data_IF_562175829240
#
_entry.id   IF_562175829240
#
_cell.length_a   1.000
_cell.length_b   1.000
_cell.length_c   1.000
_cell.angle_alpha   90.00
_cell.angle_beta   90.00
_cell.angle_gamma   90.00
#
_symmetry.space_group_name_H-M   'P 1'
#
loop_
_entity.id
_entity.type
_entity.pdbx_description
1 polymer ?
#
# COMPACT_ATOMS: atom_id res chain seq x y z
N UNK A 1 3.30 7.50 0.67
CA UNK A 1 3.13 7.94 -0.53
C UNK A 1 3.91 8.46 -1.27
N UNK A 2 4.83 10.09 -1.28
CA UNK A 2 6.18 10.70 -1.70
C UNK A 2 6.95 9.41 -2.48
N UNK A 3 7.54 8.79 -1.75
CA UNK A 3 8.38 7.95 -2.39
C UNK A 3 7.91 6.74 -3.41
N UNK A 4 6.96 6.52 -3.03
CA UNK A 4 5.98 5.60 -4.01
C UNK A 4 5.97 6.12 -5.47
N UNK A 5 4.98 7.22 -4.90
CA UNK A 5 5.07 8.02 -6.41
C UNK A 5 6.12 8.48 -6.99
N UNK A 6 7.20 8.77 -6.53
CA UNK A 6 8.52 8.34 -6.84
C UNK A 6 9.16 7.51 -7.52
N UNK A 7 8.89 6.65 -7.43
CA UNK A 7 9.24 4.90 -7.66
C UNK A 7 8.50 4.97 -8.87
N UNK A 8 7.45 5.81 -9.05
CA UNK A 8 6.54 5.13 -10.66
C UNK A 8 6.98 6.25 -11.55
N UNK A 9 7.26 7.08 -11.41
CA UNK A 9 8.28 8.30 -11.88
C UNK A 9 9.46 7.83 -12.85
N UNK A 10 10.29 7.26 -12.02
CA UNK A 10 11.87 6.48 -11.82
C UNK A 10 11.20 5.34 -13.10
N UNK A 11 10.43 4.75 -13.02
CA UNK A 11 10.29 3.30 -13.03
C UNK A 11 9.61 4.00 -14.92
N UNK A 12 9.09 5.10 -14.83
CA UNK A 12 8.73 5.69 -16.62
C UNK A 12 8.02 7.05 -16.32
N UNK A 13 8.62 7.81 -17.10
CA UNK A 13 7.91 9.28 -17.05
C UNK A 13 6.96 9.64 -17.77
N UNK A 14 6.08 10.09 -16.84
CA UNK A 14 4.62 10.41 -17.38
C UNK A 14 3.89 12.21 -16.61
N UNK A 15 2.98 11.92 -17.24
CA UNK A 15 2.11 12.84 -17.13
C UNK A 15 1.28 13.08 -15.29
N UNK A 16 0.99 13.68 -14.71
CA UNK A 16 0.48 13.67 -13.55
C UNK A 16 -0.64 12.34 -13.35
N UNK A 17 -1.46 12.69 -14.70
CA UNK A 17 -2.74 11.81 -14.78
C UNK A 17 -1.87 10.49 -14.84
N UNK A 18 -0.99 10.05 -15.87
CA UNK A 18 -1.10 8.57 -15.67
C UNK A 18 -0.09 8.34 -15.07
N UNK A 19 0.95 9.04 -13.90
CA UNK A 19 1.67 8.67 -13.00
C UNK A 19 0.40 8.17 -11.92
N UNK A 20 -0.79 9.23 -11.38
CA UNK A 20 -1.77 8.55 -10.65
C UNK A 20 -2.90 7.31 -11.15
N UNK A 21 -3.02 7.25 -12.22
CA UNK A 21 -3.68 6.17 -12.58
C UNK A 21 -2.54 4.65 -12.17
N UNK A 22 -1.28 4.84 -12.99
CA UNK A 22 -0.34 3.66 -12.57
C UNK A 22 -0.40 3.53 -11.05
N UNK A 23 -0.15 4.74 -10.23
CA UNK A 23 -0.56 4.47 -8.41
C UNK A 23 -1.27 3.63 -8.29
N UNK A 24 -2.71 3.65 -8.86
CA UNK A 24 -4.34 3.57 -8.10
C UNK A 24 -4.04 1.66 -8.80
N UNK A 25 -3.53 1.49 -9.90
CA UNK A 25 -3.49 0.19 -10.49
C UNK A 25 -2.79 -0.58 -9.40
N UNK A 26 -1.35 -0.03 -9.27
CA UNK A 26 -0.52 -0.94 -8.51
C UNK A 26 -0.78 -0.64 -6.28
N UNK A 27 -0.95 0.69 -6.39
CA UNK A 27 -0.70 0.91 -5.03
C UNK A 27 -2.68 0.37 -4.14
N UNK A 28 -3.51 1.07 -5.02
CA UNK A 28 -4.36 1.05 -4.93
C UNK A 28 -5.75 -0.05 -3.98
N UNK A 29 -5.09 -1.09 -3.81
CA UNK A 29 -5.71 -2.11 -2.89
C UNK A 29 -4.66 -2.35 -1.20
N UNK A 30 -3.75 -1.82 -1.29
CA UNK A 30 -2.87 -1.44 -0.15
C UNK A 30 -2.73 -0.14 0.93
N UNK A 31 -2.90 0.95 -0.14
CA UNK A 31 -3.22 2.10 -0.01
C UNK A 31 -3.96 3.06 -0.15
N UNK A 32 -5.45 3.27 0.71
CA UNK A 32 -6.24 4.24 0.28
C UNK A 32 -5.31 5.66 0.17
N UNK A 33 -5.34 6.01 -1.05
CA UNK A 33 -4.67 7.06 -1.36
C UNK A 33 -5.57 7.81 -2.99
N UNK A 34 -6.42 8.75 -2.64
CA UNK A 34 -7.03 9.41 -4.13
C UNK A 34 -6.09 10.30 -4.81
N UNK A 35 -6.75 10.46 -6.32
CA UNK A 35 -6.06 11.04 -6.94
C UNK A 35 -5.03 12.24 -6.37
N UNK A 36 -5.99 13.36 -5.68
CA UNK A 36 -5.91 14.57 -4.99
C UNK A 36 -4.29 14.48 -4.45
N UNK A 37 -4.04 13.51 -3.56
CA UNK A 37 -2.76 12.92 -2.69
C UNK A 37 -1.75 12.61 -3.40
N UNK A 38 -2.14 12.13 -4.84
CA UNK A 38 -0.66 11.76 -5.93
C UNK A 38 -0.13 13.11 -6.28
N UNK A 39 -1.11 14.12 -6.75
CA UNK A 39 -0.69 15.37 -7.48
C UNK A 39 -0.13 15.97 -6.29
N UNK A 40 -0.89 16.04 -4.92
CA UNK A 40 0.33 16.65 -3.87
C UNK A 40 1.53 16.13 -3.68
N UNK A 41 1.92 15.21 -3.28
CA UNK A 41 3.04 13.95 -3.98
C UNK A 41 3.68 14.86 -4.78
N UNK A 42 3.44 14.55 -5.82
CA UNK A 42 4.02 15.08 -7.15
C UNK A 42 4.70 16.76 -7.18
N UNK A 43 3.72 17.32 -6.39
CA UNK A 43 4.21 18.85 -6.64
C UNK A 43 5.34 19.22 -5.84
N UNK A 44 5.18 18.23 -4.38
CA UNK A 44 6.33 18.52 -2.92
C UNK A 44 7.59 17.69 -3.79
N UNK A 45 7.70 16.91 -4.44
CA UNK A 45 8.87 16.03 -5.43
C UNK A 45 9.23 17.01 -5.78
N UNK A 46 8.64 17.48 -6.64
CA UNK A 46 9.04 19.11 -7.37
C UNK A 46 10.09 20.17 -6.48
N UNK A 47 9.20 20.63 -6.18
CA UNK A 47 9.55 21.27 -4.53
C UNK A 47 10.98 21.08 -3.84
N UNK A 48 11.15 20.01 -4.08
CA UNK A 48 12.35 18.63 -3.66
C UNK A 48 13.29 18.81 -3.92
N UNK A 49 12.93 19.39 -5.59
CA UNK A 49 14.31 18.78 -6.61
C UNK A 49 14.17 17.05 -6.94
N UNK A 50 13.48 16.54 -6.67
CA UNK A 50 13.45 15.26 -6.55
C UNK A 50 12.91 14.57 -8.07
N UNK A 51 12.09 15.61 -8.64
CA UNK A 51 11.44 15.07 -10.09
C UNK A 51 11.44 16.12 -10.28
N UNK A 52 11.57 16.48 -11.83
CA UNK A 52 11.66 17.79 -12.97
C UNK A 52 10.71 17.92 -13.95
N UNK A 53 9.86 19.11 -14.35
CA UNK A 53 9.25 19.08 -15.47
C UNK A 53 9.79 19.95 -16.36
N UNK A 54 9.84 19.87 -17.95
CA UNK A 54 10.19 20.88 -18.61
C UNK A 54 9.20 22.09 -18.68
N UNK A 55 9.88 23.60 -18.39
CA UNK A 55 8.86 24.61 -18.31
C UNK A 55 8.87 25.21 -20.29
N UNK A 56 7.60 24.66 -20.66
CA UNK A 56 7.46 24.68 -22.29
C UNK A 56 7.35 26.86 -22.25
N UNK A 57 7.80 27.16 -23.50
CA UNK A 57 7.36 28.20 -23.94
C UNK A 57 5.62 27.74 -24.89
N UNK A 58 5.42 28.70 -24.99
CA UNK A 58 3.85 28.40 -25.73
C UNK A 58 3.96 28.17 -27.02
N UNK A 59 3.93 26.69 -27.23
CA UNK A 59 3.44 25.75 -28.53
C UNK A 59 4.19 24.50 -28.58
N UNK A 60 4.44 23.85 -27.86
CA UNK A 60 4.95 22.84 -27.21
C UNK A 60 4.28 21.74 -26.70
N UNK A 61 3.17 21.90 -26.59
CA UNK A 61 3.05 22.11 -25.56
C UNK A 61 2.55 20.20 -24.69
N UNK A 62 2.05 19.73 -25.85
CA UNK A 62 1.55 18.25 -25.41
C UNK A 62 2.09 17.27 -25.19
N UNK A 63 3.48 17.48 -25.78
CA UNK A 63 4.53 15.96 -25.29
C UNK A 63 5.75 16.29 -24.60
N UNK A 64 5.24 17.20 -23.67
CA UNK A 64 6.40 17.55 -22.09
C UNK A 64 6.56 18.17 -21.14
N UNK A 65 4.97 17.99 -21.01
CA UNK A 65 4.67 18.28 -19.38
C UNK A 65 4.93 16.84 -18.60
N UNK A 66 5.52 15.72 -19.22
CA UNK A 66 5.90 14.27 -17.84
C UNK A 66 6.56 14.86 -16.84
N UNK A 67 6.37 14.78 -15.89
CA UNK A 67 7.29 14.17 -14.58
C UNK A 67 8.77 13.34 -15.20
N UNK A 68 9.79 13.79 -14.82
CA UNK A 68 11.23 12.91 -14.80
C UNK A 68 11.68 12.81 -12.92
N UNK A 69 12.30 11.93 -13.28
CA UNK A 69 13.01 11.47 -11.73
C UNK A 69 14.30 12.68 -12.08
N UNK A 70 15.01 13.39 -11.17
CA UNK A 70 16.48 13.50 -10.94
C UNK A 70 17.13 12.79 -10.69
N UNK A 71 18.14 12.92 -10.49
CA UNK A 71 19.43 11.91 -10.01
C UNK A 71 19.10 12.23 -8.56
N UNK A 72 19.43 13.09 -8.15
CA UNK A 72 19.00 13.29 -6.69
C UNK A 72 17.72 12.66 -5.72
N UNK A 73 16.56 12.44 -6.95
CA UNK A 73 15.29 11.92 -7.06
C UNK A 73 15.89 10.22 -6.82
N UNK A 74 16.48 10.01 -7.82
CA UNK A 74 16.71 8.46 -7.60
C UNK A 74 17.65 7.66 -6.50
N UNK A 75 18.45 8.84 -6.02
CA UNK A 75 19.65 8.53 -4.93
C UNK A 75 18.52 8.24 -3.57
N UNK A 76 17.80 9.14 -3.24
CA UNK A 76 16.25 9.32 -2.25
C UNK A 76 15.58 8.06 -2.18
N UNK A 77 15.60 7.76 -3.52
CA UNK A 77 14.26 6.53 -3.91
C UNK A 77 15.49 5.44 -2.93
N UNK A 78 16.54 5.13 -3.58
CA UNK A 78 17.36 3.92 -2.90
C UNK A 78 17.80 4.15 -1.45
N UNK A 79 17.65 5.36 -0.95
CA UNK A 79 18.42 5.34 0.26
C UNK A 79 16.73 4.52 1.25
N UNK A 80 16.05 5.04 0.71
CA UNK A 80 14.94 4.85 1.28
C UNK A 80 14.29 3.26 1.14
N UNK A 81 14.59 2.58 0.07
CA UNK A 81 14.32 1.21 0.07
C UNK A 81 15.54 0.01 0.93
N UNK A 82 16.49 0.95 1.08
CA UNK A 82 17.54 0.84 2.30
C UNK A 82 17.17 0.72 3.70
N UNK A 83 16.56 1.68 3.83
CA UNK A 83 16.35 1.85 5.09
C UNK A 83 15.39 0.79 5.90
N UNK A 84 15.99 0.31 7.36
CA UNK A 84 15.08 -0.82 7.85
C UNK A 84 13.62 0.23 8.33
N UNK A 85 12.21 -0.64 8.03
CA UNK A 85 11.18 -0.33 8.68
C UNK A 85 10.44 -1.65 9.97
N UNK A 86 10.28 -0.82 10.83
CA UNK A 86 9.53 -1.85 11.99
C UNK A 86 7.96 -1.85 11.69
N UNK A 87 7.55 -3.00 11.68
CA UNK A 87 6.51 -3.20 11.52
C UNK A 87 4.92 -2.40 12.12
N UNK A 88 4.25 -1.81 11.47
CA UNK A 88 2.93 -0.79 12.41
C UNK A 88 2.14 -2.01 12.89
N UNK A 89 1.45 -1.47 13.98
CA UNK A 89 0.74 -2.35 14.69
C UNK A 89 -0.42 -1.80 14.27
N UNK A 90 -0.77 -3.92 13.60
CA UNK A 90 -2.54 -3.09 12.74
C UNK A 90 -3.70 -2.35 13.56
N UNK A 91 -4.43 -2.23 13.01
CA UNK A 91 -6.04 -1.58 13.19
C UNK A 91 -6.65 -2.75 14.24
N UNK A 92 -6.65 -4.07 13.72
CA UNK A 92 -7.45 -5.01 14.25
C UNK A 92 -6.49 -5.56 15.82
N UNK A 93 -5.10 -5.39 15.62
CA UNK A 93 -4.14 -5.03 16.87
C UNK A 93 -4.59 -4.70 18.44
N UNK A 94 -4.85 -3.40 18.03
CA UNK A 94 -5.25 -2.52 18.81
C UNK A 94 -6.39 -2.53 19.30
N UNK A 95 -6.97 -2.80 18.23
CA UNK A 95 -9.20 -3.33 18.81
C UNK A 95 -8.67 -4.30 19.57
N UNK A 96 -8.25 -5.31 19.19
CA UNK A 96 -7.66 -6.53 20.42
C UNK A 96 -7.64 -7.09 21.75
N UNK A 97 -6.64 -5.63 21.64
CA UNK A 97 -5.92 -5.14 23.02
C UNK A 97 -6.75 -4.08 24.17
N UNK A 98 -7.52 -3.53 23.23
CA UNK A 98 -9.08 -2.62 23.76
C UNK A 98 -9.80 -3.12 24.40
N UNK A 99 -9.96 -4.74 24.29
CA UNK A 99 -11.28 -5.41 25.00
C UNK A 99 -11.01 -6.83 25.35
N UNK A 100 -11.52 -6.53 27.03
CA UNK A 100 -10.98 -8.51 27.54
C UNK A 100 -12.21 -9.06 27.67
N UNK A 101 -13.47 -8.60 26.47
CA UNK A 101 -14.80 -9.98 26.47
C UNK A 101 -14.59 -10.70 25.14
N UNK A 102 -14.26 -11.59 25.51
CA UNK A 102 -14.20 -12.81 24.41
C UNK A 102 -15.29 -12.79 23.28
N UNK A 103 -16.52 -12.27 23.89
CA UNK A 103 -17.49 -12.72 22.71
C UNK A 103 -17.62 -11.50 21.98
N UNK A 104 -17.11 -9.92 21.74
CA UNK A 104 -16.06 -9.09 21.37
C UNK A 104 -15.06 -9.50 20.20
N UNK A 105 -14.12 -10.21 21.14
CA UNK A 105 -13.55 -10.61 20.19
C UNK A 105 -13.38 -11.90 19.21
N UNK A 106 -13.92 -12.25 19.91
CA UNK A 106 -14.71 -13.31 18.75
C UNK A 106 -15.35 -12.85 17.41
N UNK A 107 -16.25 -11.88 17.72
CA UNK A 107 -16.76 -11.37 16.77
C UNK A 107 -15.84 -10.39 15.54
N UNK A 108 -14.87 -9.59 16.30
CA UNK A 108 -13.94 -9.08 14.97
C UNK A 108 -13.14 -9.66 14.54
N UNK A 109 -12.52 -10.81 15.54
CA UNK A 109 -12.10 -11.80 14.20
C UNK A 109 -12.89 -12.57 13.32
N UNK A 110 -13.86 -13.37 13.58
CA UNK A 110 -14.20 -13.29 12.34
C UNK A 110 -14.76 -12.51 11.40
N UNK A 111 -15.05 -11.26 11.70
CA UNK A 111 -14.89 -10.44 10.94
C UNK A 111 -13.96 -9.65 9.86
N UNK A 112 -12.72 -9.72 10.66
CA UNK A 112 -11.31 -9.83 10.24
C UNK A 112 -11.29 -10.71 9.46
N UNK A 113 -11.55 -12.26 9.49
CA UNK A 113 -11.08 -13.21 8.52
C UNK A 113 -12.08 -13.06 7.25
N UNK A 114 -13.22 -13.05 8.06
CA UNK A 114 -13.74 -13.04 6.22
C UNK A 114 -13.34 -11.56 5.65
N UNK A 115 -12.95 -10.58 6.05
CA UNK A 115 -12.35 -9.26 4.89
C UNK A 115 -11.11 -9.89 4.37
N UNK A 116 -10.53 -10.70 4.88
CA UNK A 116 -9.10 -10.88 4.57
C UNK A 116 -9.25 -11.96 3.59
N UNK A 117 -10.06 -12.79 3.45
CA UNK A 117 -10.60 -13.81 2.81
C UNK A 117 -11.13 -13.59 1.80
N UNK A 118 -12.29 -12.65 1.67
CA UNK A 118 -12.74 -11.85 0.15
C UNK A 118 -12.09 -10.56 -0.49
N UNK A 119 -10.67 -10.03 0.33
CA UNK A 119 -9.72 -8.95 -0.33
C UNK A 119 -8.65 -9.96 -1.10
N UNK A 120 -8.07 -11.35 -0.47
CA UNK A 120 -7.02 -12.34 -1.21
C UNK A 120 -7.93 -12.49 -2.04
N UNK A 121 -9.38 -12.79 -2.14
CA UNK A 121 -9.55 -13.65 -3.80
C UNK A 121 -10.02 -12.63 -4.67
N UNK A 122 -9.85 -11.37 -4.44
CA UNK A 122 -10.02 -10.38 -5.47
C UNK A 122 -8.77 -9.98 -5.77
N UNK A 123 -7.66 -10.68 -5.42
CA UNK A 123 -6.10 -10.49 -6.06
C UNK A 123 -6.17 -11.19 -7.13
N UNK A 124 -5.54 -10.72 -8.17
CA UNK A 124 -4.60 -11.14 -9.27
C UNK A 124 -4.07 -12.57 -8.96
N UNK A 125 -4.00 -13.52 -9.80
CA UNK A 125 -2.77 -14.44 -9.94
C UNK A 125 -1.43 -14.26 -9.95
N UNK A 126 -1.22 -13.12 -11.10
CA UNK A 126 0.50 -12.84 -11.31
C UNK A 126 0.09 -11.54 -11.99
N UNK A 127 1.07 -10.60 -11.49
CA UNK A 127 1.69 -9.82 -11.96
C UNK A 127 3.17 -10.07 -12.80
N UNK A 128 3.14 -8.97 -14.22
CA UNK A 128 4.22 -9.35 -14.70
C UNK A 128 6.02 -8.25 -13.93
N UNK A 129 5.30 -7.22 -13.03
CA UNK A 129 6.01 -6.54 -12.34
C UNK A 129 6.31 -7.19 -11.21
N UNK A 130 7.75 -7.68 -11.16
CA UNK A 130 8.09 -8.13 -9.88
C UNK A 130 8.00 -7.70 -8.49
N UNK A 131 7.95 -6.36 -8.06
CA UNK A 131 7.65 -5.36 -6.99
C UNK A 131 5.89 -5.74 -7.13
N UNK A 132 5.33 -5.95 -7.69
CA UNK A 132 3.98 -6.13 -7.69
C UNK A 132 3.32 -7.51 -7.81
N UNK A 133 4.24 -8.45 -7.82
CA UNK A 133 3.89 -10.13 -7.60
C UNK A 133 4.08 -10.13 -6.07
N UNK A 134 5.76 -9.95 -5.89
CA UNK A 134 5.76 -9.96 -4.11
C UNK A 134 4.48 -9.62 -3.16
N UNK A 135 4.25 -8.07 -3.45
CA UNK A 135 2.72 -7.62 -2.94
C UNK A 135 1.94 -8.61 -2.81
N UNK A 136 1.52 -9.03 -4.41
CA UNK A 136 0.44 -10.20 -4.38
C UNK A 136 0.73 -11.52 -3.19
N UNK A 137 1.73 -11.66 -3.20
CA UNK A 137 2.56 -13.10 -2.33
C UNK A 137 2.78 -12.82 -1.18
N UNK A 138 2.91 -11.43 -0.67
CA UNK A 138 2.66 -11.24 0.71
C UNK A 138 1.76 -11.20 1.01
N UNK A 139 0.17 -10.67 0.74
CA UNK A 139 -1.08 -10.62 0.93
C UNK A 139 -1.57 -11.85 0.73
N UNK A 140 -1.16 -12.69 0.24
CA UNK A 140 -1.96 -14.29 0.38
C UNK A 140 -0.82 -14.70 1.32
N UNK A 141 0.39 -14.85 1.56
CA UNK A 141 1.05 -15.47 2.74
C UNK A 141 0.12 -14.92 3.62
N UNK A 142 -0.05 -13.51 4.25
CA UNK A 142 -0.61 -12.50 5.05
C UNK A 142 -1.86 -13.30 5.43
N UNK A 143 -3.12 -13.32 4.40
CA UNK A 143 -4.17 -14.06 4.70
C UNK A 143 -4.37 -15.51 5.00
N UNK A 144 -3.42 -16.53 4.65
CA UNK A 144 -3.36 -17.62 4.97
C UNK A 144 -3.10 -17.71 6.54
N UNK A 145 -2.11 -16.57 6.92
CA UNK A 145 -1.57 -16.80 8.30
C UNK A 145 -2.72 -16.40 9.13
N UNK A 146 -3.42 -14.90 8.85
CA UNK A 146 -4.38 -14.88 9.31
C UNK A 146 -5.76 -15.88 10.12
N UNK A 147 -6.23 -16.63 8.66
CA UNK A 147 -6.99 -17.74 8.49
C UNK A 147 -6.62 -18.83 9.84
N UNK A 148 -4.98 -19.00 9.94
CA UNK A 148 -4.61 -19.64 10.75
C UNK A 148 -4.49 -19.39 12.12
N UNK A 149 -4.17 -18.18 12.23
CA UNK A 149 -4.49 -17.41 13.82
C UNK A 149 -5.71 -17.52 14.23
N UNK A 150 -6.92 -16.86 13.42
CA UNK A 150 -7.78 -16.78 13.95
C UNK A 150 -8.53 -17.75 14.19
N UNK A 151 -8.30 -19.30 13.40
CA UNK A 151 -8.90 -20.43 14.12
C UNK A 151 -8.10 -20.86 15.41
N UNK A 152 -7.19 -20.53 15.80
CA UNK A 152 -6.52 -21.19 16.95
C UNK A 152 -7.06 -20.16 18.29
N UNK A 153 -6.96 -18.29 17.93
CA UNK A 153 -8.26 -17.84 18.70
C UNK A 153 -9.07 -18.56 19.21
N UNK A 154 -10.01 -18.62 17.86
CA UNK A 154 -11.36 -19.31 17.98
C UNK A 154 -11.93 -20.19 18.82
N UNK A 155 -10.81 -21.25 19.30
CA UNK A 155 -10.85 -22.40 19.78
C UNK A 155 -10.02 -21.91 21.63
N UNK A 156 -9.83 -21.26 21.87
CA UNK A 156 -9.11 -20.46 22.45
C UNK A 156 -10.31 -19.67 23.68
N UNK A 157 -10.74 -19.05 22.94
CA UNK A 157 -11.85 -18.11 23.28
C UNK A 157 -13.02 -18.75 23.44
N UNK A 158 -13.63 -19.34 22.51
CA UNK A 158 -15.00 -20.49 22.86
C UNK A 158 -14.80 -21.34 23.69
N UNK A 159 -13.10 -21.93 24.38
CA UNK A 159 -13.15 -22.85 25.57
C UNK A 159 -13.01 -22.13 27.03
N UNK A 160 -13.02 -20.35 26.23
CA UNK A 160 -13.00 -19.58 27.87
C UNK A 160 -14.78 -19.20 28.07
N UNK A 161 -15.58 -19.14 27.15
CA UNK A 161 -16.80 -18.86 27.19
C UNK A 161 -17.38 -19.72 27.60
N UNK A 162 -16.93 -21.29 27.76
CA UNK A 162 -17.91 -22.84 28.23
C UNK A 162 -17.74 -22.94 29.46
N UNK A 163 -16.45 -22.29 30.24
CA UNK A 163 -16.06 -22.36 31.30
C UNK A 163 -16.90 -21.22 32.31
N UNK A 164 -17.73 -20.32 32.06
CA UNK A 164 -18.50 -19.04 32.75
C UNK A 164 -19.74 -19.84 32.72
#
# INVERSE_FOLDING_TARGET
MKLATLALVIEQPGQGMDVAKRFTARFGKVMRSGPSHIYAALKSLEEDGAVERPTLGAGEEQQRAAYRATRRGVERWRTWLSTPTSGYLSDVVVRMASTTDPALLLGLLDDYERIALQEARLLPAHSPHLGEQLLLDEAKAFAEAHVEFVSRARVHLTALMNRR
#
